data_IF_956959951844
#
_entry.id   IF_956959951844
#
_cell.length_a   1.000
_cell.length_b   1.000
_cell.length_c   1.000
_cell.angle_alpha   90.00
_cell.angle_beta   90.00
_cell.angle_gamma   90.00
#
_symmetry.space_group_name_H-M   'P 1'
#
loop_
_entity.id
_entity.type
_entity.pdbx_description
1 polymer ?
#
# COMPACT_ATOMS: atom_id res chain seq x y z
N UNK A 1 6.04 2.41 7.11
CA UNK A 1 6.06 1.23 6.54
C UNK A 1 4.97 1.94 5.46
N UNK A 2 5.02 1.47 3.90
CA UNK A 2 3.80 2.03 3.51
C UNK A 2 2.68 0.86 3.74
N UNK A 3 1.12 1.32 2.85
CA UNK A 3 -0.06 0.54 2.83
C UNK A 3 -0.06 0.00 1.42
N UNK A 4 -0.40 -1.10 1.27
CA UNK A 4 -1.00 -1.43 -0.70
C UNK A 4 -2.28 -2.36 -0.16
N UNK A 5 -3.05 -2.24 -1.61
CA UNK A 5 -3.88 -3.26 -1.83
C UNK A 5 -3.87 -4.35 -3.22
N UNK A 6 -4.13 -4.98 -3.81
CA UNK A 6 -3.80 -5.49 -4.64
C UNK A 6 -5.70 -6.42 -4.99
N UNK A 7 -6.46 -6.02 -5.91
CA UNK A 7 -7.42 -6.83 -5.92
C UNK A 7 -8.32 -7.00 -7.08
N UNK A 8 -8.72 -7.87 -7.52
CA UNK A 8 -9.65 -8.08 -9.31
C UNK A 8 -10.89 -7.42 -8.70
N UNK A 9 -11.76 -6.60 -9.59
CA UNK A 9 -12.65 -5.98 -9.76
C UNK A 9 -13.58 -6.42 -8.55
N UNK A 10 -13.84 -7.65 -8.90
CA UNK A 10 -14.95 -8.69 -7.78
C UNK A 10 -14.69 -8.92 -6.64
N UNK A 11 -13.60 -9.07 -6.33
CA UNK A 11 -12.68 -9.02 -4.82
C UNK A 11 -12.79 -7.35 -4.23
N UNK A 12 -12.57 -6.71 -4.73
CA UNK A 12 -12.61 -4.58 -4.63
C UNK A 12 -14.17 -4.59 -4.39
N UNK A 13 -15.45 -4.89 -5.17
CA UNK A 13 -16.73 -4.67 -4.71
C UNK A 13 -17.07 -5.58 -3.38
N UNK A 14 -17.03 -6.84 -3.48
CA UNK A 14 -17.18 -7.98 -2.71
C UNK A 14 -16.72 -7.45 -1.46
N UNK A 15 -15.54 -6.83 -0.88
CA UNK A 15 -14.63 -6.22 -0.21
C UNK A 15 -15.93 -4.85 0.53
N UNK A 16 -15.71 -4.08 -0.54
CA UNK A 16 -16.49 -3.06 -0.13
C UNK A 16 -17.71 -2.95 0.47
N UNK A 17 -18.68 -4.09 -0.08
CA UNK A 17 -19.89 -4.33 1.05
C UNK A 17 -20.49 -5.23 1.83
N UNK A 18 -18.99 -5.64 2.32
CA UNK A 18 -18.19 -6.95 3.24
C UNK A 18 -18.06 -5.79 4.65
N UNK A 19 -17.59 -4.96 4.28
CA UNK A 19 -16.77 -3.63 5.64
C UNK A 19 -18.20 -2.93 5.50
N UNK A 20 -18.99 -2.47 4.94
CA UNK A 20 -20.24 -2.50 4.95
C UNK A 20 -21.61 -2.76 6.01
N UNK A 21 -21.37 -3.90 5.75
CA UNK A 21 -22.45 -5.13 6.47
C UNK A 21 -21.44 -5.36 7.75
N UNK A 22 -20.39 -5.20 7.79
CA UNK A 22 -19.61 -5.39 9.12
C UNK A 22 -19.54 -4.35 9.67
N UNK A 23 -19.80 -2.89 9.59
CA UNK A 23 -20.28 -1.90 10.06
C UNK A 23 -21.51 -1.97 10.91
N UNK A 24 -22.54 -1.89 9.93
CA UNK A 24 -23.93 -2.55 10.78
C UNK A 24 -23.84 -3.30 11.31
N UNK A 25 -23.41 -4.40 11.27
CA UNK A 25 -23.33 -5.20 12.50
C UNK A 25 -22.56 -4.67 14.01
N UNK A 26 -21.37 -4.34 13.84
CA UNK A 26 -20.64 -3.36 15.28
C UNK A 26 -21.59 -2.56 15.77
N UNK A 27 -21.88 -1.66 15.02
CA UNK A 27 -23.42 -0.82 15.65
C UNK A 27 -24.11 -1.13 16.78
N UNK A 28 -24.72 -2.37 16.41
CA UNK A 28 -25.28 -2.99 16.99
C UNK A 28 -24.95 -3.66 18.46
N UNK A 29 -23.65 -3.72 18.42
CA UNK A 29 -22.88 -4.25 19.93
C UNK A 29 -22.11 -3.00 20.54
N UNK A 30 -23.33 -2.71 21.33
CA UNK A 30 -22.82 -1.41 22.32
C UNK A 30 -22.09 -1.85 23.50
N UNK A 31 -21.40 -3.14 23.52
CA UNK A 31 -20.46 -3.49 24.40
C UNK A 31 -19.14 -2.26 23.95
N UNK A 32 -18.51 -2.19 23.32
CA UNK A 32 -17.49 -1.51 22.60
C UNK A 32 -17.16 -0.30 22.14
N UNK A 33 -18.20 0.40 22.60
CA UNK A 33 -18.07 1.75 22.73
C UNK A 33 -17.74 2.48 23.80
N UNK A 34 -17.22 1.67 24.64
CA UNK A 34 -16.23 3.10 25.94
C UNK A 34 -14.77 3.17 25.31
N UNK A 35 -14.86 4.43 24.67
CA UNK A 35 -13.22 5.18 25.25
C UNK A 35 -12.61 5.82 23.29
N UNK A 36 -13.62 6.25 23.19
CA UNK A 36 -13.29 7.27 21.58
C UNK A 36 -13.20 8.62 21.57
N UNK A 37 -13.06 9.18 22.85
CA UNK A 37 -12.92 10.53 23.16
C UNK A 37 -10.74 11.04 22.47
N UNK A 38 -11.21 11.97 21.61
CA UNK A 38 -10.11 13.16 21.57
C UNK A 38 -8.07 12.67 20.42
N UNK A 39 -9.03 12.30 19.45
CA UNK A 39 -8.14 12.16 18.58
C UNK A 39 -8.58 13.30 17.43
N UNK A 40 -9.06 13.71 17.28
CA UNK A 40 -10.04 15.02 16.40
C UNK A 40 -8.67 16.28 16.39
N UNK A 41 -8.09 16.68 15.35
CA UNK A 41 -7.75 17.56 14.88
C UNK A 41 -6.16 17.48 14.95
N UNK A 42 -5.26 16.45 15.42
CA UNK A 42 -4.36 16.28 15.33
C UNK A 42 -3.32 15.37 14.26
N UNK A 43 -2.77 16.31 13.37
CA UNK A 43 -2.23 15.79 12.08
C UNK A 43 -1.15 14.58 12.42
N UNK A 44 -1.04 13.26 12.20
CA UNK A 44 -0.43 12.17 13.11
C UNK A 44 1.04 12.38 12.47
N UNK A 45 1.70 13.47 11.38
CA UNK A 45 2.97 13.46 11.49
C UNK A 45 3.34 14.35 12.38
N UNK A 46 2.72 14.77 13.09
CA UNK A 46 3.28 15.58 14.21
C UNK A 46 3.37 14.91 14.89
N UNK A 47 2.97 13.56 15.28
CA UNK A 47 3.27 12.80 16.78
C UNK A 47 4.53 11.48 16.42
N UNK A 48 4.30 11.32 14.79
CA UNK A 48 5.38 10.85 14.18
C UNK A 48 6.92 11.47 14.21
N UNK A 49 7.00 12.84 14.02
CA UNK A 49 8.11 13.25 13.91
C UNK A 49 8.76 13.86 15.64
N UNK A 50 7.77 13.41 16.42
CA UNK A 50 8.17 13.40 17.60
C UNK A 50 8.44 12.34 18.41
N UNK A 51 8.87 10.85 17.84
CA UNK A 51 9.23 10.37 18.08
C UNK A 51 7.92 9.73 19.03
N UNK A 52 6.91 9.99 19.30
CA UNK A 52 5.71 9.22 19.91
C UNK A 52 5.26 8.20 19.39
N UNK A 53 6.03 7.05 18.63
CA UNK A 53 5.63 5.95 17.78
C UNK A 53 5.24 4.96 18.24
N UNK A 54 5.60 4.46 19.70
CA UNK A 54 5.60 3.36 20.44
C UNK A 54 3.71 3.79 21.11
N UNK A 55 2.94 4.08 20.29
CA UNK A 55 1.52 4.32 20.58
C UNK A 55 0.74 4.64 19.42
N UNK A 56 0.82 3.83 18.02
CA UNK A 56 -0.15 4.04 17.33
C UNK A 56 -1.12 3.42 17.85
N UNK A 57 -2.44 3.92 17.56
CA UNK A 57 -3.62 3.19 18.17
C UNK A 57 -3.60 1.30 17.43
N UNK A 58 -4.05 0.84 18.66
CA UNK A 58 -3.64 -0.71 18.78
C UNK A 58 -4.18 -1.17 18.03
N UNK A 59 -5.57 -0.72 17.56
CA UNK A 59 -6.47 -1.00 16.79
C UNK A 59 -7.23 -0.46 15.66
N UNK A 60 -7.26 -0.79 14.48
CA UNK A 60 -8.00 0.00 13.37
C UNK A 60 -9.34 0.38 13.71
N UNK A 61 -10.22 0.77 12.59
CA UNK A 61 -11.16 1.56 12.73
C UNK A 61 -12.01 0.17 13.04
N UNK A 62 -13.14 0.57 13.97
CA UNK A 62 -14.27 -0.64 14.06
C UNK A 62 -15.48 -0.13 13.36
N UNK A 63 -15.04 0.59 12.21
CA UNK A 63 -16.43 1.14 11.74
C UNK A 63 -16.10 1.42 9.87
N UNK A 64 -16.81 1.19 9.30
CA UNK A 64 -16.36 1.29 7.82
C UNK A 64 -17.88 1.64 6.98
N UNK A 65 -18.47 2.58 7.31
CA UNK A 65 -19.57 2.91 7.04
C UNK A 65 -19.71 3.36 5.29
N UNK A 66 -18.70 3.60 4.86
CA UNK A 66 -17.89 4.02 3.67
C UNK A 66 -17.35 2.88 2.67
N UNK A 67 -17.32 1.95 3.36
CA UNK A 67 -17.04 0.55 2.84
C UNK A 67 -15.83 0.98 2.68
N UNK A 68 -14.79 0.19 1.35
CA UNK A 68 -13.44 0.67 1.06
C UNK A 68 -12.75 1.54 1.13
N UNK A 69 -13.55 3.04 1.14
CA UNK A 69 -13.31 4.47 1.33
C UNK A 69 -12.80 4.45 2.74
N UNK A 70 -13.43 3.95 3.72
CA UNK A 70 -13.30 4.06 5.12
C UNK A 70 -11.34 3.27 5.28
N UNK A 71 -11.69 2.21 4.64
CA UNK A 71 -10.36 1.36 4.96
C UNK A 71 -8.84 1.66 4.07
N UNK A 72 -9.27 2.38 2.95
CA UNK A 72 -7.86 3.39 2.68
C UNK A 72 -7.64 4.28 3.30
N UNK A 73 -8.34 5.02 3.45
CA UNK A 73 -8.25 6.34 4.73
C UNK A 73 -7.53 5.97 5.81
N UNK A 74 -8.18 4.96 6.79
CA UNK A 74 -6.99 4.20 7.68
C UNK A 74 -6.04 3.80 7.24
N UNK A 75 -6.05 3.14 6.64
CA UNK A 75 -4.34 2.76 5.63
C UNK A 75 -3.66 3.54 4.88
N UNK A 76 -4.44 4.83 4.96
CA UNK A 76 -3.17 5.98 4.45
C UNK A 76 -2.75 6.50 6.19
N UNK A 77 -4.03 6.69 7.51
CA UNK A 77 -3.83 7.28 8.59
C UNK A 77 -2.58 6.72 8.91
N UNK A 78 -2.87 5.02 8.95
CA UNK A 78 -1.76 4.36 9.98
C UNK A 78 0.02 4.19 9.33
N UNK A 79 -0.09 4.78 8.23
CA UNK A 79 1.31 4.48 7.46
C UNK A 79 1.27 4.75 6.17
N UNK A 80 0.54 6.50 5.87
CA UNK A 80 0.94 6.93 4.46
C UNK A 80 1.05 8.37 4.49
N UNK A 81 0.60 9.33 3.83
CA UNK A 81 0.85 10.64 3.71
C UNK A 81 1.62 11.25 3.08
N UNK A 82 1.94 10.96 2.33
CA UNK A 82 3.48 11.16 0.91
C UNK A 82 3.00 10.78 -0.04
N UNK A 83 1.68 10.66 -0.17
CA UNK A 83 0.84 10.70 -1.36
C UNK A 83 0.70 8.92 -1.85
N UNK A 84 -0.54 8.70 -2.32
CA UNK A 84 -1.41 8.01 -2.59
C UNK A 84 -1.01 7.74 -4.23
N UNK A 85 -1.59 6.28 -4.71
CA UNK A 85 -2.02 5.96 -5.87
C UNK A 85 -2.81 4.60 -6.08
N UNK A 86 -3.26 4.44 -8.29
CA UNK A 86 -3.91 3.43 -8.34
C UNK A 86 -3.51 3.11 -9.37
N UNK A 87 -3.55 1.51 -10.19
CA UNK A 87 -3.43 1.17 -10.75
C UNK A 87 -4.59 0.23 -11.38
N UNK A 88 -5.21 0.62 -12.38
CA UNK A 88 -6.42 -0.08 -12.75
C UNK A 88 -5.67 -1.15 -14.25
N UNK A 89 -5.66 -2.33 -14.35
CA UNK A 89 -5.20 -3.01 -15.42
C UNK A 89 -6.44 -3.56 -15.93
N UNK A 90 -6.69 -3.27 -16.62
CA UNK A 90 -8.13 -4.37 -17.98
C UNK A 90 -7.74 -5.11 -17.99
N UNK A 91 -8.11 -5.76 -19.24
CA UNK A 91 -8.25 -7.32 -19.79
C UNK A 91 -7.39 -7.53 -20.60
N UNK A 92 -6.69 -6.10 -21.21
CA UNK A 92 -5.55 -6.51 -21.88
C UNK A 92 -4.01 -6.50 -21.36
N UNK A 93 -2.80 -6.83 -21.37
CA UNK A 93 -1.70 -6.23 -20.32
C UNK A 93 -1.10 -4.59 -20.84
N UNK A 94 -1.34 -4.22 -21.96
CA UNK A 94 -0.83 -2.99 -22.22
C UNK A 94 -2.65 -1.64 -21.89
N UNK A 95 -3.50 -2.18 -21.33
CA UNK A 95 -4.67 -1.55 -21.10
C UNK A 95 -4.39 -1.42 -19.36
N UNK A 96 -3.74 0.12 -19.41
CA UNK A 96 -3.32 0.13 -17.92
C UNK A 96 -3.47 1.76 -17.45
N UNK A 97 -4.41 2.23 -16.68
CA UNK A 97 -4.38 3.67 -16.17
C UNK A 97 -3.96 3.77 -14.75
N UNK A 98 -3.15 4.85 -15.13
CA UNK A 98 -2.34 5.58 -13.59
C UNK A 98 -2.83 7.17 -13.34
N UNK A 99 -3.12 6.84 -11.56
CA UNK A 99 -3.19 7.85 -11.16
C UNK A 99 -2.68 7.72 -9.77
N UNK A 100 -1.44 8.69 -9.70
CA UNK A 100 -1.08 8.82 -8.43
C UNK A 100 -0.10 10.17 -8.31
N UNK A 101 0.05 10.76 -7.13
CA UNK A 101 1.00 11.88 -6.49
C UNK A 101 0.18 12.04 -5.34
N UNK A 102 1.39 13.29 -4.82
CA UNK A 102 0.76 13.56 -3.31
C UNK A 102 -0.40 14.60 -3.18
N UNK A 103 -1.10 14.95 -3.98
CA UNK A 103 -2.50 15.46 -3.85
C UNK A 103 -3.94 14.32 -4.30
N UNK A 104 -3.60 13.50 -4.62
CA UNK A 104 -4.34 12.01 -4.96
C UNK A 104 -4.77 11.46 -3.90
N UNK A 105 -6.64 11.72 -3.73
CA UNK A 105 -7.38 11.64 -3.11
C UNK A 105 -8.30 10.35 -2.91
N UNK A 106 -8.46 9.33 -1.91
CA UNK A 106 -8.30 8.21 -1.53
C UNK A 106 -10.18 8.23 -2.18
N UNK A 107 -11.34 8.90 -1.66
CA UNK A 107 -12.18 9.19 -2.18
C UNK A 107 -12.49 9.51 -3.97
N UNK A 108 -11.23 9.95 -4.92
CA UNK A 108 -11.34 9.64 -6.05
C UNK A 108 -11.25 8.19 -6.66
N UNK A 109 -10.35 7.46 -5.76
CA UNK A 109 -9.41 6.64 -6.24
C UNK A 109 -10.73 5.02 -5.94
N UNK A 110 -11.62 5.21 -4.91
CA UNK A 110 -12.23 4.49 -4.39
C UNK A 110 -13.31 4.70 -5.62
N UNK A 111 -14.04 5.62 -5.69
CA UNK A 111 -15.10 5.84 -6.67
C UNK A 111 -14.56 5.63 -8.11
N UNK A 112 -12.91 5.63 -8.80
CA UNK A 112 -12.71 4.10 -9.85
C UNK A 112 -12.89 3.24 -9.68
N UNK A 113 -12.06 2.42 -8.37
CA UNK A 113 -12.07 1.13 -7.57
C UNK A 113 -13.28 0.31 -8.16
N UNK A 114 -14.81 1.24 -7.94
CA UNK A 114 -16.11 0.30 -7.97
C UNK A 114 -16.78 0.92 -8.81
N UNK A 115 -16.48 2.49 -9.81
CA UNK A 115 -17.10 2.41 -11.16
C UNK A 115 -16.29 1.83 -12.20
N UNK A 116 -15.11 1.65 -12.46
CA UNK A 116 -14.50 1.82 -13.85
C UNK A 116 -14.41 -0.10 -13.81
N UNK A 117 -14.39 -0.36 -15.34
CA UNK A 117 -13.92 -1.72 -15.24
C UNK A 117 -12.95 -2.18 -15.54
N UNK A 118 -12.13 -3.14 -14.80
CA UNK A 118 -10.91 -3.47 -14.94
C UNK A 118 -10.88 -5.02 -14.54
N UNK A 119 -9.74 -5.88 -14.76
CA UNK A 119 -9.60 -6.90 -14.11
C UNK A 119 -8.68 -7.06 -12.63
N UNK A 120 -7.71 -6.16 -12.62
CA UNK A 120 -7.09 -6.18 -11.20
C UNK A 120 -6.68 -4.25 -11.38
N UNK A 121 -6.79 -4.48 -10.23
CA UNK A 121 -6.43 -2.88 -9.01
C UNK A 121 -5.17 -3.47 -8.29
N UNK A 122 -4.47 -1.64 -8.32
CA UNK A 122 -3.17 -1.91 -7.12
C UNK A 122 -3.67 -0.61 -7.16
N UNK A 123 -3.55 -0.66 -5.55
CA UNK A 123 -3.47 0.39 -4.83
C UNK A 123 -2.34 0.71 -3.88
N UNK A 124 -1.78 2.04 -3.36
CA UNK A 124 -1.02 2.01 -2.71
C UNK A 124 -0.91 3.77 -1.67
N UNK A 125 -0.68 3.37 -0.61
CA UNK A 125 -0.13 4.89 -0.11
C UNK A 125 1.07 4.80 1.18
N UNK A 126 2.06 5.73 0.21
CA UNK A 126 3.35 6.16 0.65
C UNK A 126 3.67 6.96 2.29
N UNK A 127 4.83 6.13 2.61
CA UNK A 127 5.75 6.54 3.28
C UNK A 127 6.72 6.86 2.56
N UNK A 128 7.72 8.18 2.26
CA UNK A 128 8.85 8.28 2.27
C UNK A 128 9.88 7.47 2.89
N UNK A 129 10.62 6.43 2.54
CA UNK A 129 11.69 5.88 2.81
C UNK A 129 12.86 6.40 2.01
N UNK A 130 13.03 6.24 0.52
CA UNK A 130 13.96 6.61 -0.23
C UNK A 130 13.66 7.19 -1.25
N UNK A 131 14.44 8.25 -1.89
CA UNK A 131 13.55 9.58 -2.76
C UNK A 131 13.69 10.14 -2.47
N UNK A 132 12.99 11.42 -3.47
CA UNK A 132 12.16 12.36 -2.48
C UNK A 132 11.01 12.40 -2.35
N UNK A 133 9.98 13.53 -1.85
CA UNK A 133 8.83 13.43 -1.51
C UNK A 133 8.22 14.04 -3.00
N UNK A 134 8.14 13.54 -4.33
CA UNK A 134 7.18 14.19 -5.41
C UNK A 134 6.44 12.84 -5.97
N UNK A 135 5.33 12.95 -6.88
CA UNK A 135 4.37 12.41 -7.33
C UNK A 135 4.96 11.66 -8.50
N UNK A 136 6.12 11.51 -9.00
CA UNK A 136 6.67 10.28 -9.89
C UNK A 136 7.20 9.53 -8.72
N UNK A 137 7.38 9.60 -7.54
CA UNK A 137 7.68 8.54 -6.47
C UNK A 137 6.47 8.25 -5.78
N UNK A 138 5.52 8.06 -5.86
CA UNK A 138 4.51 7.90 -5.52
C UNK A 138 3.93 6.55 -6.21
N UNK A 139 3.40 5.67 -5.10
CA UNK A 139 3.33 4.21 -5.95
C UNK A 139 1.94 3.95 -6.34
N UNK A 140 1.32 2.98 -7.48
CA UNK A 140 2.39 1.94 -7.65
C UNK A 140 3.46 2.45 -9.05
N UNK A 141 3.79 1.71 -9.46
CA UNK A 141 4.87 1.90 -10.48
C UNK A 141 4.56 1.09 -11.96
N UNK A 142 4.32 1.54 -13.23
CA UNK A 142 4.12 1.05 -14.10
C UNK A 142 5.51 1.00 -15.54
N UNK A 143 5.93 -0.02 -15.79
CA UNK A 143 6.48 -0.13 -16.76
C UNK A 143 6.79 -0.84 -18.15
N UNK A 144 6.81 -0.70 -19.15
CA UNK A 144 7.30 -1.48 -20.03
C UNK A 144 8.67 -2.04 -20.76
N UNK A 145 8.57 -3.28 -20.98
CA UNK A 145 10.38 -3.62 -21.29
C UNK A 145 9.72 -4.72 -22.88
N UNK A 146 9.50 -4.06 -24.40
CA UNK A 146 9.13 -4.77 -24.95
C UNK A 146 7.73 -4.70 -25.07
N UNK A 147 7.32 -6.43 -25.18
CA UNK A 147 5.83 -6.80 -24.99
C UNK A 147 5.45 -7.08 -23.15
N UNK A 148 6.51 -6.74 -22.69
CA UNK A 148 5.81 -7.28 -21.34
C UNK A 148 5.63 -5.95 -20.56
N UNK A 149 4.88 -5.97 -19.73
CA UNK A 149 4.13 -4.99 -18.72
C UNK A 149 4.31 -5.42 -17.45
N UNK A 150 4.69 -4.67 -16.19
CA UNK A 150 4.66 -5.03 -14.91
C UNK A 150 4.52 -3.38 -14.08
N UNK A 151 3.02 -3.86 -13.56
CA UNK A 151 2.89 -2.98 -12.54
C UNK A 151 3.13 -3.22 -11.30
N UNK A 152 3.55 -2.76 -10.28
CA UNK A 152 3.73 -3.27 -8.77
C UNK A 152 3.32 -1.94 -7.80
N UNK A 153 4.07 -2.41 -6.38
CA UNK A 153 3.73 -1.73 -5.24
C UNK A 153 4.67 -2.57 -3.99
N UNK A 154 5.21 -2.01 -3.65
CA UNK A 154 5.77 -2.63 -2.83
C UNK A 154 5.72 -1.89 -0.83
N UNK A 155 5.94 -2.42 0.03
CA UNK A 155 5.42 -1.82 1.25
C UNK A 155 6.85 -2.82 1.81
N UNK A 156 7.72 -1.82 2.45
CA UNK A 156 8.81 -1.96 3.02
C UNK A 156 10.31 -1.16 2.15
N UNK A 157 11.41 -1.67 2.96
CA UNK A 157 12.58 -0.86 2.22
C UNK A 157 13.94 -1.91 2.02
N UNK A 158 14.47 -1.20 1.22
CA UNK A 158 15.49 -2.32 0.55
C UNK A 158 16.83 -1.41 0.32
N UNK A 159 17.45 -1.20 1.53
CA UNK A 159 18.34 -0.10 1.82
C UNK A 159 19.62 -0.51 0.38
N UNK A 160 19.80 -1.53 -0.15
CA UNK A 160 20.73 -1.85 -0.62
C UNK A 160 20.38 -1.14 -2.15
N UNK A 161 19.34 -0.89 -2.63
CA UNK A 161 19.05 -0.14 -3.68
C UNK A 161 18.72 1.48 -3.12
N UNK A 162 18.57 2.14 -2.02
CA UNK A 162 18.58 3.52 -2.02
C UNK A 162 19.94 4.05 -2.19
N UNK A 163 20.92 3.68 -2.26
CA UNK A 163 22.04 4.42 -3.22
C UNK A 163 21.92 4.44 -4.55
N UNK A 164 21.62 3.85 -5.09
CA UNK A 164 21.02 4.12 -6.99
C UNK A 164 19.99 4.93 -6.80
N UNK A 165 18.94 4.90 -5.82
CA UNK A 165 17.97 5.80 -5.66
C UNK A 165 18.52 6.86 -5.49
N UNK A 166 19.37 7.64 -4.69
CA UNK A 166 19.81 9.14 -4.91
C UNK A 166 20.05 9.43 -5.38
N UNK A 167 21.02 8.87 -6.48
CA UNK A 167 21.91 9.48 -7.60
C UNK A 167 20.64 9.83 -8.54
N UNK A 168 19.12 9.18 -8.66
CA UNK A 168 18.64 9.54 -9.75
C UNK A 168 17.02 10.32 -9.30
N UNK A 169 16.79 10.18 -7.71
CA UNK A 169 15.81 10.78 -7.51
C UNK A 169 14.70 9.97 -7.41
N UNK A 170 14.87 8.22 -7.73
CA UNK A 170 14.15 7.12 -7.58
C UNK A 170 13.86 6.56 -5.87
N UNK A 171 12.98 6.02 -6.27
CA UNK A 171 12.66 5.18 -5.22
C UNK A 171 13.59 4.14 -5.12
N UNK A 172 14.02 3.10 -4.47
CA UNK A 172 14.54 1.71 -4.16
C UNK A 172 13.08 0.75 -4.59
N UNK A 173 12.07 0.84 -4.74
CA UNK A 173 11.16 0.00 -5.34
C UNK A 173 10.66 0.11 -6.89
N UNK A 174 11.00 1.13 -7.39
CA UNK A 174 11.25 1.73 -8.54
C UNK A 174 12.54 1.00 -9.48
N UNK A 175 13.45 0.83 -8.56
CA UNK A 175 14.54 0.42 -9.14
C UNK A 175 14.81 -0.83 -9.16
N UNK A 176 14.32 -1.52 -8.33
CA UNK A 176 14.00 -3.38 -7.86
C UNK A 176 13.08 -3.63 -9.37
N UNK A 177 11.95 -2.55 -9.28
CA UNK A 177 10.80 -3.28 -10.45
C UNK A 177 11.71 -2.97 -11.80
N UNK A 178 12.20 -1.70 -12.19
CA UNK A 178 13.28 -1.48 -13.32
C UNK A 178 13.80 -2.64 -14.01
N UNK A 179 14.68 -3.19 -13.00
CA UNK A 179 16.05 -4.16 -12.75
C UNK A 179 15.08 -5.31 -13.26
N UNK A 180 14.32 -5.62 -12.43
CA UNK A 180 13.33 -6.94 -12.73
C UNK A 180 12.76 -7.26 -13.97
N UNK A 181 12.31 -6.00 -14.45
CA UNK A 181 11.77 -6.25 -15.72
C UNK A 181 12.87 -6.42 -17.10
N UNK A 182 13.66 -5.65 -16.61
CA UNK A 182 15.20 -5.29 -17.82
C UNK A 182 15.71 -6.59 -17.89
N UNK A 183 16.13 -7.08 -17.06
CA UNK A 183 16.97 -8.70 -16.88
C UNK A 183 16.31 -9.73 -17.06
N UNK A 184 14.75 -9.76 -17.39
CA UNK A 184 14.00 -10.52 -17.56
C UNK A 184 14.06 -11.72 -16.18
N UNK A 185 14.45 -11.46 -15.33
CA UNK A 185 14.31 -12.65 -14.21
C UNK A 185 12.60 -12.95 -14.41
N UNK A 186 12.89 -14.37 -13.92
CA UNK A 186 11.01 -15.16 -13.83
C UNK A 186 10.36 -14.25 -12.14
N UNK A 187 9.49 -13.80 -12.94
CA UNK A 187 8.61 -12.96 -12.17
C UNK A 187 6.75 -14.08 -11.89
N UNK A 188 7.08 -13.83 -10.75
CA UNK A 188 7.05 -13.16 -9.28
C UNK A 188 7.89 -13.65 -8.19
N UNK A 189 8.70 -14.91 -8.97
CA UNK A 189 9.96 -15.61 -7.67
C UNK A 189 10.75 -14.56 -6.97
N UNK A 190 11.27 -13.76 -8.41
CA UNK A 190 12.25 -13.00 -7.81
C UNK A 190 12.05 -12.13 -6.95
N UNK A 191 10.88 -11.56 -6.65
CA UNK A 191 10.80 -10.87 -5.77
C UNK A 191 10.30 -11.47 -4.30
N UNK A 192 10.60 -12.83 -4.36
CA UNK A 192 10.51 -13.61 -2.74
C UNK A 192 12.13 -13.50 -2.27
N UNK A 193 13.55 -12.63 -2.74
CA UNK A 193 14.38 -12.69 -2.73
C UNK A 193 14.26 -11.42 -2.03
N UNK A 194 13.63 -10.34 -1.63
CA UNK A 194 13.73 -9.05 -0.89
C UNK A 194 13.16 -9.30 0.29
N UNK A 195 13.19 -8.53 1.35
CA UNK A 195 12.71 -8.36 2.42
C UNK A 195 11.56 -8.06 2.54
N UNK A 196 10.89 -6.98 1.55
CA UNK A 196 9.84 -6.54 1.65
C UNK A 196 8.54 -6.92 0.74
N UNK A 197 7.47 -6.76 1.23
CA UNK A 197 6.09 -6.94 0.74
C UNK A 197 6.43 -6.46 -0.86
N UNK A 198 5.32 -7.29 -1.62
CA UNK A 198 5.48 -6.97 -3.19
C UNK A 198 4.24 -7.58 -3.60
N UNK A 199 3.49 -6.77 -4.00
CA UNK A 199 1.84 -7.29 -4.96
C UNK A 199 2.14 -6.16 -6.51
N UNK A 200 1.48 -6.78 -7.64
CA UNK A 200 1.38 -6.66 -9.02
C UNK A 200 0.91 -7.25 -9.84
N UNK A 201 1.13 -6.88 -11.23
CA UNK A 201 0.06 -7.67 -12.26
C UNK A 201 1.36 -7.31 -13.52
N UNK A 202 1.68 -9.01 -13.74
CA UNK A 202 2.49 -9.20 -14.93
C UNK A 202 2.13 -9.59 -16.36
N UNK A 203 2.36 -8.76 -17.24
CA UNK A 203 1.34 -9.26 -18.36
C UNK A 203 0.09 -9.77 -18.04
N UNK A 204 -1.04 -9.09 -17.56
CA UNK A 204 -2.32 -9.26 -17.09
C UNK A 204 -2.21 -10.34 -16.10
N UNK A 205 -1.31 -11.45 -14.94
CA UNK A 205 -1.00 -12.20 -14.28
C UNK A 205 -0.78 -11.25 -13.14
N UNK A 206 -1.46 -11.37 -12.19
CA UNK A 206 -1.65 -11.09 -10.87
C UNK A 206 -0.38 -11.65 -10.02
N UNK A 207 0.35 -10.98 -9.13
CA UNK A 207 0.91 -11.19 -7.75
C UNK A 207 0.74 -10.76 -6.62
N UNK A 208 1.26 -12.02 -5.46
CA UNK A 208 1.13 -11.21 -3.96
C UNK A 208 2.85 -11.70 -3.42
N UNK A 209 3.42 -11.55 -2.97
CA UNK A 209 4.67 -11.71 -2.30
C UNK A 209 4.68 -11.23 -1.02
N UNK A 210 4.50 -11.99 -0.18
CA UNK A 210 4.39 -11.19 1.76
C UNK A 210 5.22 -11.49 2.18
N UNK A 211 6.50 -12.04 1.79
CA UNK A 211 8.01 -12.17 2.45
C UNK A 211 7.95 -11.58 3.75
N UNK A 212 8.31 -10.75 4.15
CA UNK A 212 8.72 -10.29 5.68
C UNK A 212 7.86 -9.07 6.16
N UNK A 213 6.72 -8.50 5.53
CA UNK A 213 5.67 -7.72 5.72
C UNK A 213 4.04 -8.48 6.05
N UNK A 214 3.40 -7.65 6.76
CA UNK A 214 2.02 -8.55 6.68
C UNK A 214 1.35 -8.01 5.54
N UNK A 215 0.45 -9.14 5.26
CA UNK A 215 -0.64 -9.07 4.18
C UNK A 215 -1.70 -10.07 4.30
N UNK A 216 -2.59 -9.54 4.00
CA UNK A 216 -3.75 -10.17 4.55
C UNK A 216 -4.40 -10.39 3.08
N UNK A 217 -5.49 -11.86 3.13
CA UNK A 217 -6.31 -11.85 1.90
C UNK A 217 -7.92 -11.97 2.06
N UNK A 218 -8.51 -10.98 1.70
CA UNK A 218 -9.97 -11.39 1.78
C UNK A 218 -10.64 -12.14 0.37
N UNK A 219 -10.98 -13.23 0.71
CA UNK A 219 -11.96 -14.40 -0.53
C UNK A 219 -13.44 -14.53 -0.44
N UNK A 220 -13.72 -13.94 -1.54
CA UNK A 220 -15.52 -13.97 -1.06
C UNK A 220 -16.33 -15.68 -1.41
N UNK A 221 -15.33 -16.29 -1.80
CA UNK A 221 -15.45 -17.61 -2.20
C UNK A 221 -16.16 -18.02 -3.38
N UNK A 222 -16.63 -16.69 -3.80
CA UNK A 222 -17.07 -16.63 -5.26
C UNK A 222 -15.31 -16.56 -6.65
N UNK A 223 -14.74 -16.00 -6.18
CA UNK A 223 -13.79 -15.76 -7.10
C UNK A 223 -13.30 -14.57 -7.03
N UNK A 224 -13.63 -13.72 -6.29
CA UNK A 224 -14.00 -12.03 -5.58
C UNK A 224 -11.97 -12.16 -4.94
N UNK A 225 -10.97 -12.04 -5.31
CA UNK A 225 -9.61 -11.82 -4.21
C UNK A 225 -9.29 -10.30 -4.23
N UNK A 226 -9.04 -9.84 -2.85
CA UNK A 226 -7.98 -8.73 -2.24
C UNK A 226 -7.11 -9.16 -1.46
N UNK A 227 -5.99 -8.81 -1.62
CA UNK A 227 -5.01 -8.81 -1.02
C UNK A 227 -4.35 -7.60 -0.34
N UNK A 228 -4.20 -6.72 0.94
CA UNK A 228 -4.07 -5.73 1.40
C UNK A 228 -2.94 -5.93 2.47
N UNK A 229 -2.12 -4.79 2.87
CA UNK A 229 -1.83 -4.82 4.26
C UNK A 229 -2.40 -5.21 5.47
N UNK A 230 -3.40 -4.37 5.61
CA UNK A 230 -4.24 -4.64 6.82
C UNK A 230 -6.03 -4.86 6.67
N UNK A 231 -6.30 -5.88 7.32
CA UNK A 231 -7.74 -5.33 6.91
C UNK A 231 -8.23 -6.26 8.22
N UNK A 232 -9.77 -5.93 9.01
CA UNK A 232 -10.64 -6.56 10.32
C UNK A 232 -10.50 -8.31 10.15
N UNK A 233 -9.28 -8.36 11.19
CA UNK A 233 -9.50 -9.99 11.30
C UNK A 233 -10.51 -10.58 11.56
N UNK A 234 -11.50 -10.29 12.10
CA UNK A 234 -12.38 -10.81 12.58
C UNK A 234 -13.76 -10.45 11.34
N UNK A 235 -13.40 -9.99 10.34
CA UNK A 235 -14.27 -9.74 8.94
C UNK A 235 -14.12 -11.15 8.25
N UNK A 236 -15.45 -11.89 7.77
CA UNK A 236 -15.84 -13.19 7.15
C UNK A 236 -14.94 -13.43 5.35
N UNK A 237 -14.04 -14.31 5.35
CA UNK A 237 -13.37 -14.34 4.12
C UNK A 237 -11.91 -13.59 4.22
N UNK A 238 -11.56 -12.83 5.43
CA UNK A 238 -10.53 -12.73 5.91
C UNK A 238 -9.20 -13.42 6.42
N UNK A 239 -8.13 -13.57 6.06
CA UNK A 239 -6.89 -14.67 6.33
C UNK A 239 -5.65 -14.27 6.38
N UNK A 240 -4.71 -14.09 7.14
CA UNK A 240 -3.24 -13.91 7.07
C UNK A 240 -2.90 -14.99 5.64
N UNK A 241 -1.77 -14.40 5.06
CA UNK A 241 -1.13 -15.06 3.97
C UNK A 241 -0.03 -15.66 4.48
N UNK A 242 0.10 -16.68 4.25
CA UNK A 242 1.06 -18.28 4.45
C UNK A 242 1.69 -18.74 3.52
N UNK A 243 1.06 -17.87 2.43
CA UNK A 243 2.29 -18.50 1.48
C UNK A 243 3.37 -17.69 1.35
N UNK A 244 4.70 -18.27 0.32
CA UNK A 244 5.63 -17.20 -0.37
C UNK A 244 5.39 -16.83 -1.79
N UNK A 245 4.40 -16.76 -2.48
CA UNK A 245 4.23 -16.08 -3.58
C UNK A 245 2.93 -16.92 -3.95
N UNK A 246 1.85 -15.94 -3.95
CA UNK A 246 0.34 -16.02 -4.58
C UNK A 246 0.83 -15.40 -6.36
N UNK A 247 0.32 -16.39 -7.47
CA UNK A 247 0.76 -16.05 -8.90
C UNK A 247 -0.80 -16.64 -9.53
N UNK A 248 -1.20 -15.48 -10.30
CA UNK A 248 -2.43 -16.41 -11.52
C UNK A 248 -3.56 -17.29 -10.68
N UNK A 249 -4.02 -16.77 -9.10
CA UNK A 249 -5.17 -17.83 -8.97
C UNK A 249 -4.15 -18.68 -7.65
N UNK A 250 -2.79 -19.28 -7.57
CA UNK A 250 -2.15 -20.29 -7.07
C UNK A 250 -1.54 -19.85 -5.99
N UNK A 251 -1.60 -20.38 -4.88
CA UNK A 251 -0.47 -20.00 -3.90
C UNK A 251 0.37 -21.19 -3.72
N UNK A 252 1.79 -20.60 -3.94
CA UNK A 252 3.17 -21.24 -3.86
C UNK A 252 4.17 -21.76 -2.42
N UNK A 253 4.57 -22.15 -2.33
CA UNK A 253 5.20 -22.45 -0.94
C UNK A 253 4.93 -22.14 0.20
N UNK A 254 5.46 -21.90 1.21
CA UNK A 254 5.37 -21.61 2.71
C UNK A 254 5.66 -20.47 2.91
N UNK A 255 5.25 -19.56 3.25
CA UNK A 255 5.74 -18.29 4.26
C UNK A 255 6.89 -18.61 5.21
N UNK A 256 8.40 -18.49 5.02
CA UNK A 256 8.99 -18.41 6.21
C UNK A 256 8.67 -18.01 7.48
N UNK A 257 8.12 -18.09 8.24
CA UNK A 257 8.28 -17.17 9.59
C UNK A 257 9.07 -17.02 10.39
N UNK A 258 9.98 -16.04 9.33
CA UNK A 258 11.19 -15.36 10.77
C UNK A 258 10.27 -14.68 11.84
N UNK A 259 10.38 -15.48 12.90
CA UNK A 259 10.49 -14.81 13.92
C UNK A 259 11.03 -14.10 14.25
N UNK A 260 10.94 -12.87 13.67
CA UNK A 260 12.45 -11.78 14.17
C UNK A 260 11.76 -11.79 15.82
N UNK A 261 12.94 -12.32 16.38
CA UNK A 261 13.37 -11.88 17.51
C UNK A 261 12.77 -10.44 17.82
N UNK A 262 12.44 -9.85 18.85
CA UNK A 262 12.04 -8.47 19.03
C UNK A 262 13.02 -7.91 18.81
N UNK A 263 14.05 -7.19 17.91
CA UNK A 263 14.83 -6.59 17.60
C UNK A 263 14.07 -5.04 17.29
N UNK A 264 13.91 -4.20 17.81
CA UNK A 264 13.71 -3.21 17.75
C UNK A 264 14.20 -2.05 16.96
N UNK A 265 14.31 -2.59 15.81
CA UNK A 265 15.00 -1.71 15.19
C UNK A 265 14.33 0.05 15.21
N UNK A 266 14.32 0.84 15.84
CA UNK A 266 14.00 1.69 15.61
C UNK A 266 15.47 3.10 14.48
N UNK A 267 14.27 3.22 13.67
CA UNK A 267 14.87 3.95 12.62
C UNK A 267 15.33 5.18 12.92
N UNK A 268 16.83 5.46 13.29
CA UNK A 268 17.49 6.27 13.46
C UNK A 268 17.38 7.43 12.26
N UNK A 269 16.23 8.46 12.37
CA UNK A 269 16.32 9.63 12.12
C UNK A 269 16.21 9.52 10.30
N UNK A 270 15.15 8.90 9.69
CA UNK A 270 15.31 9.16 7.93
C UNK A 270 14.98 10.71 7.70
N UNK A 271 15.65 11.53 7.06
CA UNK A 271 15.56 12.63 6.79
C UNK A 271 14.66 12.79 5.66
N UNK A 272 13.78 12.86 5.34
CA UNK A 272 13.12 13.05 4.02
C UNK A 272 12.69 14.05 3.80
N UNK A 273 14.18 14.82 2.79
CA UNK A 273 14.16 16.38 2.05
C UNK A 273 12.59 16.47 1.59
N UNK A 274 11.63 17.84 1.96
CA UNK A 274 11.15 18.39 1.43
C UNK A 274 11.67 19.20 -0.38
N UNK A 275 11.85 18.60 -1.14
CA UNK A 275 11.87 19.01 -2.44
C UNK A 275 10.65 20.25 -2.77
N UNK A 276 10.24 20.97 -1.80
CA UNK A 276 9.05 22.36 -2.18
C UNK A 276 9.55 23.52 -2.25
N UNK A 277 9.40 23.83 -3.56
CA UNK A 277 9.83 25.38 -3.21
C UNK A 277 9.18 26.24 -2.16
N UNK A 278 9.97 26.91 -0.82
CA UNK A 278 9.09 27.71 -0.44
C UNK A 278 9.87 29.11 -1.17
N UNK A 279 8.51 29.47 -1.33
CA UNK A 279 8.42 31.12 -2.09
C UNK A 279 8.84 32.12 -0.55
N UNK A 280 10.20 32.56 -0.90
CA UNK A 280 10.93 33.31 0.04
C UNK A 280 9.94 34.64 -0.36
N UNK A 281 9.91 35.16 0.81
CA UNK A 281 9.25 36.24 1.72
C UNK A 281 10.68 36.46 2.14
N UNK A 282 11.33 37.93 0.86
CA UNK A 282 12.41 38.64 1.56
C UNK A 282 11.73 39.79 2.69
N UNK A 283 11.55 39.73 3.76
CA UNK A 283 11.75 40.92 4.59
C UNK A 283 12.93 41.21 4.71
N UNK A 284 13.26 42.82 3.89
CA UNK A 284 13.91 43.76 4.10
C UNK A 284 13.42 44.22 5.56
N UNK A 285 14.66 44.12 5.94
CA UNK A 285 14.49 44.86 7.81
C UNK A 285 15.93 46.03 6.95
N UNK A 286 15.82 47.16 6.73
CA UNK A 286 17.15 47.87 6.71
C UNK A 286 16.83 48.52 7.90
N UNK A 287 18.64 48.90 8.60
CA UNK A 287 19.08 49.85 8.61
C UNK A 287 20.47 49.20 9.72
#
# INVERSE_FOLDING_TARGET
MCRLLLGNRKGVISLHNALIKYSTTQINDTSLYEDKTSFEGKNYWSLYSWGLTDYGPSRGKTSYPNGLYDLLEELEFLMGGHGNGLVLVGKKPDDVRLWRGLNVLNVDLTTRMLSEKYSWAVWHTRICTSGGITDENCHPFVAYEGKNTLVWAMNGSEPAYNLNSYAHNKTDAEVIGLMVLKLRFTIPDVFTKFGSVFVGVYNGRPFAVPNRGDLMRYDDGAGGVVFASELPDDLPGVSQCDFSVWHDGKAYGKRAVYRLGVDTYTPKGYTCYKTGREGGSQTNNGS
#
